data_IF_731110597843
#
_entry.id   IF_731110597843
#
_cell.length_a   1.000
_cell.length_b   1.000
_cell.length_c   1.000
_cell.angle_alpha   90.00
_cell.angle_beta   90.00
_cell.angle_gamma   90.00
#
_symmetry.space_group_name_H-M   'P 1'
#
loop_
_entity.id
_entity.type
_entity.pdbx_description
1 polymer ?
#
# COMPACT_ATOMS: atom_id res chain seq x y z
N UNK A 1 -12.63 32.29 -16.01
CA UNK A 1 -11.91 31.78 -15.35
C UNK A 1 -12.49 30.28 -14.84
N UNK A 2 -11.92 29.21 -15.05
CA UNK A 2 -12.88 28.51 -14.43
C UNK A 2 -11.83 27.95 -13.26
N UNK A 3 -12.55 28.06 -11.80
CA UNK A 3 -11.49 27.68 -10.68
C UNK A 3 -11.16 26.07 -10.89
N UNK A 4 -9.68 25.68 -10.78
CA UNK A 4 -9.33 24.31 -10.66
C UNK A 4 -9.48 24.52 -9.15
N UNK A 5 -10.70 23.68 -8.93
CA UNK A 5 -10.78 22.61 -7.46
C UNK A 5 -10.14 21.76 -7.64
N UNK A 6 -8.99 21.89 -7.05
CA UNK A 6 -7.88 20.19 -6.18
C UNK A 6 -8.97 19.51 -5.69
N UNK A 7 -9.65 19.00 -6.20
CA UNK A 7 -10.61 17.88 -5.40
C UNK A 7 -9.47 17.11 -4.70
N UNK A 8 -9.87 17.33 -3.09
CA UNK A 8 -9.25 16.74 -2.08
C UNK A 8 -8.94 14.88 -2.44
N UNK A 9 -7.85 14.58 -2.83
CA UNK A 9 -7.14 12.90 -3.19
C UNK A 9 -7.15 12.49 -1.68
N UNK A 10 -8.60 11.89 -1.58
CA UNK A 10 -9.24 11.12 -0.76
C UNK A 10 -8.60 9.72 -1.00
N UNK A 11 -6.82 9.52 -1.02
CA UNK A 11 -6.36 8.56 -2.00
C UNK A 11 -5.10 8.15 -1.93
N UNK A 12 -4.22 7.41 -1.93
CA UNK A 12 -3.20 7.20 -2.20
C UNK A 12 -2.56 6.14 -2.96
N UNK A 13 -1.12 6.34 -3.55
CA UNK A 13 -0.94 4.91 -4.65
C UNK A 13 0.61 4.79 -3.65
N UNK A 14 0.77 3.09 -4.00
CA UNK A 14 1.80 2.54 -3.26
C UNK A 14 2.43 1.59 -4.34
N UNK A 15 3.56 1.59 -4.12
CA UNK A 15 4.28 0.70 -4.94
C UNK A 15 4.49 -0.67 -4.52
N UNK A 16 4.42 -1.46 -5.24
CA UNK A 16 4.51 -3.21 -5.32
C UNK A 16 6.06 -3.46 -5.10
N UNK A 17 6.21 -3.91 -4.01
CA UNK A 17 7.41 -4.48 -3.88
C UNK A 17 7.92 -5.43 -5.16
N UNK A 18 7.15 -6.31 -5.65
CA UNK A 18 7.53 -7.13 -6.57
C UNK A 18 8.27 -6.31 -8.38
N UNK A 19 8.07 -5.22 -8.04
CA UNK A 19 8.51 -4.16 -9.14
C UNK A 19 8.36 -4.16 -10.61
N UNK A 20 8.54 -3.72 -11.61
CA UNK A 20 7.84 -3.34 -13.01
C UNK A 20 6.72 -2.39 -12.65
N UNK A 21 6.56 -1.58 -13.09
CA UNK A 21 5.89 -0.40 -12.23
C UNK A 21 4.66 -0.64 -12.18
N UNK A 22 4.90 -1.43 -11.17
CA UNK A 22 3.19 -2.13 -10.26
C UNK A 22 2.66 -1.10 -9.24
N UNK A 23 1.60 -0.51 -9.14
CA UNK A 23 1.08 0.45 -7.66
C UNK A 23 -0.40 -0.38 -7.69
N UNK A 24 -0.57 -0.28 -6.39
CA UNK A 24 -1.50 -0.28 -5.76
C UNK A 24 -2.30 1.36 -5.29
N UNK A 25 -3.24 1.75 -5.83
CA UNK A 25 -3.71 2.64 -5.75
C UNK A 25 -5.01 2.70 -4.71
N UNK A 26 -5.42 3.53 -4.00
CA UNK A 26 -6.73 3.68 -3.28
C UNK A 26 -7.16 5.23 -3.27
N UNK A 27 -8.59 4.27 -3.34
CA UNK A 27 -9.37 5.83 -3.81
C UNK A 27 -10.47 5.65 -3.00
N UNK A 28 -11.14 7.02 -2.52
CA UNK A 28 -12.74 6.93 -1.61
C UNK A 28 -13.31 7.99 -2.53
N UNK A 29 -14.61 7.30 -2.63
CA UNK A 29 -16.15 8.13 -3.31
C UNK A 29 -17.00 8.36 -2.28
N UNK A 30 -17.17 9.82 -1.19
CA UNK A 30 -17.76 9.23 -0.15
C UNK A 30 -19.43 9.56 -0.10
N UNK A 31 -19.53 10.03 -1.71
CA UNK A 31 -21.32 10.17 -2.33
C UNK A 31 -21.52 9.02 -2.68
N UNK A 32 -20.63 7.62 -2.94
CA UNK A 32 -21.32 6.59 -2.93
C UNK A 32 -20.78 5.57 -1.91
N UNK A 33 -20.07 5.77 -1.30
CA UNK A 33 -20.27 5.23 0.39
C UNK A 33 -19.58 3.89 -0.27
N UNK A 34 -17.89 4.32 -1.10
CA UNK A 34 -17.18 3.22 -1.40
C UNK A 34 -15.88 3.21 -1.28
N UNK A 35 -14.87 2.46 -1.13
CA UNK A 35 -13.39 2.72 -0.90
C UNK A 35 -12.94 1.66 -2.35
N UNK A 36 -12.26 2.50 -2.76
CA UNK A 36 -12.13 1.13 -4.13
C UNK A 36 -10.75 0.86 -4.05
N UNK A 37 -9.73 -0.07 -4.23
CA UNK A 37 -8.45 -0.43 -4.11
C UNK A 37 -8.22 -1.06 -5.41
N UNK A 38 -6.94 -0.39 -6.07
CA UNK A 38 -7.01 -1.18 -7.78
C UNK A 38 -5.77 -1.06 -7.83
N UNK A 39 -5.39 -2.33 -8.56
CA UNK A 39 -3.94 -3.07 -8.81
C UNK A 39 -3.68 -2.45 -10.04
N UNK A 40 -2.37 -1.80 -10.64
CA UNK A 40 -2.15 -1.29 -11.77
C UNK A 40 -1.02 -1.90 -12.57
N UNK A 41 -0.65 -2.08 -13.52
CA UNK A 41 0.92 -2.60 -13.89
C UNK A 41 1.02 -0.85 -15.38
N UNK A 42 1.49 -0.25 -15.48
CA UNK A 42 1.86 0.68 -15.84
C UNK A 42 0.80 1.62 -16.02
N UNK A 43 -0.14 1.83 -16.94
CA UNK A 43 -1.60 2.87 -17.46
C UNK A 43 -2.82 1.34 -16.71
N UNK A 44 -2.80 0.29 -17.05
CA UNK A 44 -3.36 -0.69 -17.38
C UNK A 44 -3.79 -0.79 -15.90
N UNK A 45 -5.10 -0.82 -15.70
CA UNK A 45 -5.88 -1.71 -14.18
C UNK A 45 -5.97 -2.95 -14.61
N UNK A 46 -5.76 -3.70 -13.87
CA UNK A 46 -5.58 -5.09 -13.84
C UNK A 46 -6.59 -6.01 -13.20
N UNK A 47 -6.44 -5.21 -11.71
CA UNK A 47 -7.81 -5.61 -11.01
C UNK A 47 -8.02 -4.61 -9.99
N UNK A 48 -9.59 -4.75 -9.19
CA UNK A 48 -10.22 -3.82 -8.74
C UNK A 48 -10.75 -4.19 -7.41
N UNK A 49 -11.05 -3.85 -5.86
CA UNK A 49 -11.85 -4.29 -5.16
C UNK A 49 -12.54 -3.31 -4.61
N UNK A 50 -13.76 -3.14 -4.65
CA UNK A 50 -14.97 -2.34 -3.97
C UNK A 50 -15.13 -2.68 -2.42
N UNK A 51 -14.83 -1.84 -1.33
CA UNK A 51 -15.32 -1.86 -0.14
C UNK A 51 -16.28 -0.84 -0.24
N UNK A 52 -16.92 -1.31 0.73
CA UNK A 52 -18.19 -0.20 1.27
C UNK A 52 -17.95 0.17 3.00
N UNK A 53 -18.45 1.81 2.63
CA UNK A 53 -17.73 2.47 3.70
C UNK A 53 -18.08 2.33 5.28
N UNK A 54 -18.86 1.47 5.39
CA UNK A 54 -19.16 0.27 6.45
C UNK A 54 -18.21 -0.18 7.05
N UNK A 55 -17.24 -0.93 6.14
CA UNK A 55 -15.90 -1.76 6.35
C UNK A 55 -14.92 -1.71 6.73
N UNK A 56 -15.03 0.16 6.20
CA UNK A 56 -13.69 0.88 6.02
C UNK A 56 -12.75 1.61 7.71
N UNK A 57 -13.93 1.65 8.38
CA UNK A 57 -13.01 1.05 9.81
C UNK A 57 -12.56 -0.12 10.31
N UNK A 58 -13.34 -1.25 10.01
CA UNK A 58 -12.31 -2.45 10.62
C UNK A 58 -11.27 -2.87 9.52
N UNK A 59 -11.44 -2.48 8.28
CA UNK A 59 -9.88 -2.12 7.61
C UNK A 59 -9.03 -1.71 7.67
N UNK A 60 -8.92 -0.41 8.62
CA UNK A 60 -8.20 0.72 9.26
C UNK A 60 -7.66 0.25 10.54
N UNK A 61 -8.41 -0.85 11.24
CA UNK A 61 -8.22 -1.38 12.48
C UNK A 61 -7.54 -2.48 12.08
N UNK A 62 -7.67 -3.41 10.73
CA UNK A 62 -6.71 -4.64 10.58
C UNK A 62 -5.58 -3.91 10.19
N UNK A 63 -5.22 -2.89 9.45
CA UNK A 63 -3.82 -2.44 9.32
C UNK A 63 -3.39 -1.70 10.36
N UNK A 64 -3.52 -0.69 11.30
CA UNK A 64 -2.91 -0.26 12.55
C UNK A 64 -2.47 -1.56 13.44
N UNK A 65 -3.08 -2.85 13.55
CA UNK A 65 -2.57 -3.38 14.31
C UNK A 65 -1.71 -4.85 13.90
N UNK A 66 -1.04 -4.14 12.13
CA UNK A 66 -0.31 -5.49 12.00
C UNK A 66 1.31 -4.43 12.07
N UNK A 67 2.18 -5.20 12.76
CA UNK A 67 3.45 -4.81 13.25
C UNK A 67 4.30 -5.56 12.74
N UNK A 68 5.46 -5.12 12.38
CA UNK A 68 6.28 -6.36 11.91
C UNK A 68 7.72 -6.34 12.69
N UNK A 69 7.91 -7.89 12.90
CA UNK A 69 9.26 -7.76 14.06
C UNK A 69 10.71 -7.39 13.50
N UNK A 70 11.23 -6.56 14.12
CA UNK A 70 12.80 -6.23 13.53
C UNK A 70 13.71 -6.95 13.78
N UNK A 71 13.18 -8.27 14.55
CA UNK A 71 14.50 -9.45 14.13
C UNK A 71 14.28 -9.95 12.87
N UNK A 72 13.17 -9.96 12.12
CA UNK A 72 13.35 -11.12 10.71
C UNK A 72 14.37 -10.39 9.57
N UNK A 73 15.13 -9.03 9.91
CA UNK A 73 15.88 -8.80 9.39
C UNK A 73 17.71 -8.94 9.52
N UNK A 74 17.69 -9.23 10.83
CA UNK A 74 18.86 -9.49 11.04
C UNK A 74 19.74 -10.92 10.31
N UNK A 75 20.64 -10.64 9.17
CA UNK A 75 21.18 -11.59 8.74
C UNK A 75 22.38 -12.34 9.72
N UNK A 76 22.65 -13.32 9.91
CA UNK A 76 23.47 -14.30 11.09
C UNK A 76 24.62 -13.46 10.56
N UNK A 77 25.65 -12.83 11.43
CA UNK A 77 26.97 -12.62 11.67
C UNK A 77 27.79 -13.50 11.39
N UNK A 78 28.10 -12.87 10.13
CA UNK A 78 29.50 -13.60 9.83
C UNK A 78 30.36 -14.19 10.81
N UNK A 79 30.29 -15.26 10.89
CA UNK A 79 31.39 -15.89 11.66
C UNK A 79 32.87 -16.16 11.66
N UNK A 80 34.00 -15.91 12.06
CA UNK A 80 35.04 -15.42 11.98
C UNK A 80 35.90 -16.24 11.41
N UNK A 81 36.17 -16.20 10.70
CA UNK A 81 37.59 -16.17 9.63
C UNK A 81 38.60 -15.64 9.96
N UNK A 82 39.01 -15.49 11.07
CA UNK A 82 40.35 -14.63 11.32
C UNK A 82 41.32 -15.85 11.48
N UNK A 83 42.34 -16.29 10.79
CA UNK A 83 43.35 -17.41 10.86
C UNK A 83 44.49 -17.29 11.50
N UNK A 84 44.81 -18.41 12.11
CA UNK A 84 46.28 -18.20 12.98
C UNK A 84 47.44 -18.32 12.22
N UNK A 85 48.11 -16.79 12.43
CA UNK A 85 49.54 -16.49 11.46
C UNK A 85 50.23 -16.37 12.81
#
# INVERSE_FOLDING_TARGET
>A
MGELVVLPKSGDIFDDRRGGDRTMRVTCHPQQGTVVVSLWVDRICRASFQLADTDLPRLQEALAGMQFDAASDAAPPADKLSDTA
#
